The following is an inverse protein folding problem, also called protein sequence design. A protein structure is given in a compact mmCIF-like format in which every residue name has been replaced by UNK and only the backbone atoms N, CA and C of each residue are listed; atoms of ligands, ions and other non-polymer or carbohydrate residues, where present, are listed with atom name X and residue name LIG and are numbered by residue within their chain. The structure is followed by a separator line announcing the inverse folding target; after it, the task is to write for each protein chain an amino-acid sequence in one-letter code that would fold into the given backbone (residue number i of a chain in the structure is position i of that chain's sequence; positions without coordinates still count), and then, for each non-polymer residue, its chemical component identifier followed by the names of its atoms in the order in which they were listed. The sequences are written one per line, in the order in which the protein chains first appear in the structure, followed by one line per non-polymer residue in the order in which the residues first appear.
data_IF_265930353850
#
_entry.id   IF_265930353850
#
_cell.length_a   1.000
_cell.length_b   1.000
_cell.length_c   1.000
_cell.angle_alpha   90.00
_cell.angle_beta   90.00
_cell.angle_gamma   90.00
#
_symmetry.space_group_name_H-M   'P 1'
#
loop_
_entity.id
_entity.type
_entity.pdbx_description
1 polymer ?
#
# COMPACT_ATOMS: atom_id res chain seq x y z
N UNK A 1 -0.46 24.59 -13.49
CA UNK A 1 0.29 23.68 -12.53
C UNK A 1 1.22 22.89 -13.04
N UNK A 2 2.29 23.11 -12.74
CA UNK A 2 3.25 21.94 -13.45
C UNK A 2 3.06 20.51 -12.98
N UNK A 3 3.21 19.92 -13.61
CA UNK A 3 3.20 18.43 -13.77
C UNK A 3 3.29 17.60 -12.52
N UNK A 4 3.88 17.82 -11.76
CA UNK A 4 5.04 16.89 -10.83
C UNK A 4 5.12 15.56 -11.35
N UNK A 5 6.76 15.11 -11.75
CA UNK A 5 6.67 13.41 -11.89
C UNK A 5 6.23 12.56 -10.75
N UNK A 6 5.35 11.53 -11.07
CA UNK A 6 4.96 10.68 -10.40
C UNK A 6 6.08 10.50 -9.46
N UNK A 7 7.18 10.65 -9.12
CA UNK A 7 8.42 9.91 -8.53
C UNK A 7 8.16 11.36 -7.24
N UNK A 8 8.56 12.43 -7.62
CA UNK A 8 8.50 13.49 -7.11
C UNK A 8 7.09 13.98 -6.06
N UNK A 9 6.22 13.15 -6.34
CA UNK A 9 5.18 13.62 -5.76
C UNK A 9 5.13 12.95 -4.54
N UNK A 10 5.53 11.50 -4.89
CA UNK A 10 5.50 10.99 -3.50
C UNK A 10 6.78 11.24 -2.66
N UNK A 11 7.61 11.53 -2.85
CA UNK A 11 8.82 12.23 -2.36
C UNK A 11 8.46 13.46 -1.41
N UNK A 12 7.63 14.66 -1.87
CA UNK A 12 7.51 15.63 -1.12
C UNK A 12 5.93 15.14 -0.47
N UNK A 13 5.33 14.05 -0.36
CA UNK A 13 4.48 14.40 0.24
C UNK A 13 4.95 13.36 1.68
N UNK A 14 6.05 12.82 1.39
CA UNK A 14 6.78 12.23 2.46
C UNK A 14 6.31 10.49 2.23
N UNK A 15 5.25 10.25 1.44
CA UNK A 15 4.78 8.61 1.37
C UNK A 15 5.56 8.06 -0.08
N UNK A 16 5.90 6.68 0.63
CA UNK A 16 6.44 6.21 -0.08
C UNK A 16 5.26 5.34 -1.36
N UNK A 17 5.21 5.35 -2.84
CA UNK A 17 4.68 4.82 -3.54
C UNK A 17 4.71 3.20 -3.36
N UNK A 18 3.43 2.62 -3.04
CA UNK A 18 3.06 1.13 -2.74
C UNK A 18 4.12 0.44 -4.00
N UNK A 19 4.52 0.60 -4.82
CA UNK A 19 5.64 0.34 -6.28
C UNK A 19 7.32 0.05 -5.73
N UNK A 20 7.26 0.68 -4.47
CA UNK A 20 8.39 0.68 -4.10
C UNK A 20 9.02 -0.20 -2.76
N UNK A 21 7.55 0.17 -2.05
CA UNK A 21 7.30 -0.64 -0.60
C UNK A 21 6.92 -2.35 -1.35
N UNK A 22 6.45 -2.69 -2.44
CA UNK A 22 6.69 -4.03 -2.69
C UNK A 22 8.07 -4.68 -2.41
N UNK A 23 9.18 -3.85 -2.93
CA UNK A 23 10.55 -4.11 -2.92
C UNK A 23 10.85 -4.08 -1.23
N UNK A 24 10.50 -3.11 -0.98
CA UNK A 24 11.03 -3.52 0.74
C UNK A 24 10.27 -5.01 1.51
N UNK A 25 8.71 -4.63 0.97
CA UNK A 25 7.97 -5.95 1.41
C UNK A 25 8.92 -7.39 1.10
N UNK A 26 9.19 -7.48 -0.43
CA UNK A 26 9.67 -8.56 -0.76
C UNK A 26 10.89 -8.68 -0.02
N UNK A 27 11.92 -8.01 0.14
CA UNK A 27 12.93 -7.94 0.83
C UNK A 27 13.03 -8.62 2.69
N UNK A 28 11.89 -7.80 2.93
CA UNK A 28 11.29 -8.37 4.70
C UNK A 28 11.23 -9.56 4.58
N UNK A 29 9.99 -10.17 3.50
CA UNK A 29 9.85 -11.46 3.21
C UNK A 29 11.27 -12.57 2.85
N UNK A 30 12.29 -11.71 2.19
CA UNK A 30 13.05 -12.64 1.50
C UNK A 30 14.15 -12.73 2.73
N UNK A 31 14.53 -11.50 3.50
CA UNK A 31 15.20 -11.12 4.69
C UNK A 31 15.08 -12.55 6.00
N UNK A 32 13.76 -12.55 6.06
CA UNK A 32 12.98 -13.88 6.93
C UNK A 32 13.39 -15.11 6.16
N UNK A 33 13.53 -14.75 4.58
CA UNK A 33 14.03 -16.50 3.67
C UNK A 33 15.66 -16.75 4.04
N UNK A 34 15.84 -15.37 4.05
CA UNK A 34 17.54 -16.10 3.99
C UNK A 34 18.36 -16.38 5.24
N UNK A 35 17.53 -16.13 6.12
CA UNK A 35 18.33 -16.02 7.66
C UNK A 35 18.05 -17.56 8.11
N UNK A 36 17.38 -18.08 6.93
CA UNK A 36 16.89 -20.10 7.00
C UNK A 36 17.77 -20.52 6.11
N UNK A 37 18.69 -20.33 5.59
CA UNK A 37 19.75 -20.98 4.53
C UNK A 37 21.35 -21.54 5.67
N UNK A 38 21.59 -20.92 6.28
CA UNK A 38 22.95 -21.45 6.80
C UNK A 38 22.45 -22.04 8.16
N UNK A 39 22.11 -23.67 8.46
CA UNK A 39 21.50 -24.12 9.49
C UNK A 39 21.79 -25.55 9.16
N UNK A 40 22.40 -25.94 9.07
CA UNK A 40 23.03 -27.49 8.80
C UNK A 40 22.06 -29.15 8.92
N UNK A 41 22.70 -29.83 7.98
CA UNK A 41 22.17 -31.27 7.80
C UNK A 41 22.20 -32.19 9.07
N UNK A 42 21.04 -33.11 8.78
CA UNK A 42 21.22 -34.54 9.76
C UNK A 42 19.83 -34.57 10.66
N UNK A 43 19.45 -35.69 10.27
CA UNK A 43 18.92 -36.45 11.10
C UNK A 43 17.21 -36.76 11.00
N UNK A 44 16.44 -37.74 10.50
CA UNK A 44 15.50 -38.28 10.43
C UNK A 44 14.63 -37.92 11.73
N UNK A 45 13.34 -38.04 11.60
CA UNK A 45 12.42 -39.10 12.66
C UNK A 45 11.76 -38.16 13.65
N UNK A 46 10.74 -37.84 13.32
CA UNK A 46 9.44 -37.90 14.80
C UNK A 46 10.17 -36.98 16.35
N UNK A 47 9.24 -36.13 16.00
CA UNK A 47 8.90 -34.96 17.45
C UNK A 47 8.06 -34.05 16.66
N UNK A 48 6.93 -33.72 16.62
CA UNK A 48 6.23 -32.63 16.62
C UNK A 48 6.56 -31.80 17.75
N UNK A 49 6.55 -30.73 17.74
CA UNK A 49 6.59 -29.49 18.44
C UNK A 49 7.56 -28.71 18.98
N UNK A 50 8.00 -27.65 18.13
CA UNK A 50 9.08 -26.76 18.12
C UNK A 50 9.39 -25.98 16.96
N UNK A 51 8.70 -25.93 16.58
CA UNK A 51 8.86 -25.29 15.05
C UNK A 51 7.41 -24.16 14.75
N UNK A 52 6.97 -23.39 16.04
CA UNK A 52 6.35 -22.53 15.42
C UNK A 52 6.57 -20.78 15.96
N UNK A 53 7.79 -20.44 16.14
CA UNK A 53 7.82 -19.28 16.53
C UNK A 53 8.92 -18.41 15.27
N UNK A 54 8.30 -18.57 14.22
CA UNK A 54 8.33 -17.47 13.16
C UNK A 54 6.84 -17.07 13.00
N UNK A 55 6.04 -15.88 13.31
CA UNK A 55 4.56 -15.66 13.13
C UNK A 55 4.12 -15.36 11.96
N UNK A 56 3.90 -17.01 10.88
CA UNK A 56 3.26 -16.99 9.83
C UNK A 56 2.03 -16.38 10.12
N UNK A 57 2.07 -15.63 9.43
CA UNK A 57 0.58 -14.45 8.98
C UNK A 57 -0.80 -15.41 8.33
N UNK A 58 -1.79 -15.64 9.74
CA UNK A 58 -2.67 -16.26 9.38
C UNK A 58 -3.14 -16.16 8.00
N UNK A 59 -4.27 -17.57 7.33
CA UNK A 59 -4.61 -17.34 5.98
C UNK A 59 -5.60 -16.18 5.86
N UNK A 60 -6.21 -15.74 6.75
CA UNK A 60 -7.03 -14.25 7.33
C UNK A 60 -6.24 -13.02 6.61
N UNK A 61 -5.23 -12.60 7.49
CA UNK A 61 -4.31 -11.71 7.80
C UNK A 61 -3.68 -11.43 6.00
N UNK A 62 -3.27 -12.66 5.47
CA UNK A 62 -2.95 -12.74 3.82
C UNK A 62 -3.99 -12.47 3.20
N UNK A 63 -5.15 -12.68 3.09
CA UNK A 63 -6.63 -12.29 2.22
C UNK A 63 -6.05 -10.89 2.62
N UNK A 64 -6.24 -10.49 4.07
CA UNK A 64 -6.60 -8.77 3.82
C UNK A 64 -5.29 -8.21 3.50
N UNK A 65 -3.84 -8.31 3.57
CA UNK A 65 -2.65 -7.54 2.92
C UNK A 65 -3.17 -8.34 1.72
N UNK A 66 -3.96 -8.50 0.79
CA UNK A 66 -4.04 -8.85 -0.54
C UNK A 66 -5.02 -7.80 -0.67
N UNK A 67 -5.76 -7.54 -0.32
CA UNK A 67 -7.05 -6.85 -0.66
C UNK A 67 -6.54 -5.32 -0.27
N UNK A 68 -6.24 -5.14 0.58
CA UNK A 68 -5.63 -3.54 0.89
C UNK A 68 -4.32 -3.28 -0.09
N UNK A 69 -3.53 -3.75 -0.36
CA UNK A 69 -2.71 -3.86 -1.54
C UNK A 69 -3.45 -3.87 -2.82
N UNK A 70 -4.21 -4.31 -3.64
CA UNK A 70 -5.39 -4.10 -4.22
C UNK A 70 -5.90 -2.63 -4.42
N UNK A 71 -6.54 -2.14 -2.83
CA UNK A 71 -6.99 -1.30 -2.89
C UNK A 71 -6.12 0.01 -2.52
N UNK A 72 -5.07 0.06 -2.30
CA UNK A 72 -3.88 1.23 -2.30
C UNK A 72 -3.56 1.25 -4.01
N UNK A 73 -3.11 0.15 -4.65
CA UNK A 73 -3.06 0.17 -6.16
C UNK A 73 -3.78 0.93 -6.83
N UNK A 74 -5.41 0.67 -6.76
CA UNK A 74 -6.46 1.10 -7.27
C UNK A 74 -6.89 2.69 -7.35
N UNK A 75 -6.72 2.95 -5.91
CA UNK A 75 -6.73 4.76 -5.52
C UNK A 75 -5.91 5.05 -6.03
N UNK A 76 -4.26 4.91 -5.68
CA UNK A 76 -3.32 5.76 -6.23
C UNK A 76 -3.04 5.54 -7.94
N UNK A 77 -3.50 4.70 -8.92
CA UNK A 77 -4.07 4.62 -10.45
C UNK A 77 -5.25 5.52 -10.23
N UNK A 78 -6.20 6.16 -9.85
CA UNK A 78 -7.23 6.85 -10.25
C UNK A 78 -6.99 8.28 -9.08
N UNK A 79 -5.57 8.52 -8.25
CA UNK A 79 -5.56 9.26 -7.86
C UNK A 79 -4.38 10.26 -9.44
N UNK A 80 -3.62 9.53 -9.77
CA UNK A 80 -2.81 9.80 -10.91
C UNK A 80 -3.37 9.88 -12.08
N UNK A 81 -4.36 9.30 -12.50
CA UNK A 81 -5.66 9.68 -13.64
C UNK A 81 -6.46 10.74 -13.39
N UNK A 82 -6.68 11.27 -12.40
CA UNK A 82 -7.74 12.59 -11.78
C UNK A 82 -6.59 13.68 -12.42
N UNK A 83 -5.16 13.38 -11.39
CA UNK A 83 -4.08 14.95 -11.72
C UNK A 83 -3.50 14.92 -13.02
N UNK A 84 -3.79 13.93 -13.53
CA UNK A 84 -3.26 14.22 -15.10
C UNK A 84 -4.53 14.42 -15.72
N UNK A 85 -5.94 14.03 -15.41
CA UNK A 85 -6.68 14.76 -16.38
C UNK A 85 -8.25 15.15 -15.95
N UNK A 86 -7.92 16.41 -14.48
CA UNK A 86 -8.93 16.81 -13.46
C UNK A 86 -10.28 16.54 -13.90
N UNK A 87 -10.83 15.75 -14.22
CA UNK A 87 -12.17 15.79 -14.24
C UNK A 87 -13.70 16.89 -13.88
N UNK A 88 -14.65 17.57 -14.16
CA UNK A 88 -15.73 18.12 -13.62
C UNK A 88 -16.75 17.20 -13.73
N UNK A 89 -17.06 17.40 -12.36
CA UNK A 89 -18.65 16.12 -11.83
C UNK A 89 -19.72 16.65 -12.90
N UNK A 90 -20.31 16.13 -13.56
CA UNK A 90 -21.76 15.87 -14.10
C UNK A 90 -22.60 17.39 -13.24
N UNK A 91 -23.08 18.18 -14.11
CA UNK A 91 -23.93 19.27 -13.16
C UNK A 91 -22.86 20.38 -12.63
N UNK A 92 -21.87 20.08 -12.45
CA UNK A 92 -21.25 21.33 -12.29
C UNK A 92 -20.06 22.52 -13.35
N UNK A 93 -20.52 21.87 -14.65
CA UNK A 93 -19.80 23.00 -15.37
C UNK A 93 -19.80 23.71 -15.95
N UNK A 94 -20.81 24.55 -15.40
CA UNK A 94 -20.84 26.05 -15.55
C UNK A 94 -20.58 26.62 -14.13
N UNK A 95 -20.40 25.92 -13.16
CA UNK A 95 -19.88 26.18 -11.78
C UNK A 95 -18.52 27.78 -11.98
N UNK A 96 -18.66 28.57 -10.85
CA UNK A 96 -17.02 29.50 -11.05
C UNK A 96 -16.05 28.00 -10.41
N UNK A 97 -15.07 28.74 -11.62
CA UNK A 97 -13.44 28.14 -11.40
C UNK A 97 -13.32 27.36 -10.55
N UNK A 98 -13.32 28.58 -9.29
CA UNK A 98 -12.89 28.58 -7.94
C UNK A 98 -13.49 27.27 -7.27
N UNK A 99 -14.79 27.24 -7.27
CA UNK A 99 -15.80 26.07 -6.96
C UNK A 99 -15.80 24.71 -7.33
N UNK A 100 -14.90 24.65 -8.21
CA UNK A 100 -14.62 23.39 -9.53
C UNK A 100 -12.93 23.07 -9.23
N UNK A 101 -12.34 23.71 -8.26
CA UNK A 101 -11.08 23.41 -8.05
C UNK A 101 -10.99 22.72 -6.45
N UNK A 102 -11.95 23.97 -6.18
CA UNK A 102 -11.73 23.32 -4.60
C UNK A 102 -12.75 21.53 -4.64
N UNK A 103 -13.55 21.49 -5.06
CA UNK A 103 -14.36 20.19 -5.44
C UNK A 103 -13.59 19.31 -5.80
N UNK A 104 -11.98 19.65 -6.78
CA UNK A 104 -11.01 18.31 -7.62
C UNK A 104 -10.14 18.48 -6.38
N UNK A 105 -9.85 19.58 -5.17
CA UNK A 105 -8.98 19.29 -4.49
C UNK A 105 -9.61 18.72 -3.94
N UNK A 106 -10.51 18.54 -2.99
CA UNK A 106 -11.68 17.83 -2.32
C UNK A 106 -11.62 16.22 -2.58
N UNK A 107 -11.48 15.74 -3.85
CA UNK A 107 -11.56 14.51 -4.02
C UNK A 107 -10.00 13.95 -4.88
N UNK A 108 -8.97 15.07 -4.64
CA UNK A 108 -7.45 14.63 -4.45
C UNK A 108 -7.75 14.42 -3.01
N UNK A 109 -7.88 15.39 -1.76
CA UNK A 109 -7.83 14.72 -0.22
C UNK A 109 -8.24 13.36 -0.36
N UNK A 110 -10.19 13.29 -0.30
CA UNK A 110 -10.40 12.24 -0.12
C UNK A 110 -9.90 10.66 -0.70
N UNK A 111 -9.14 10.91 -1.67
CA UNK A 111 -8.24 9.40 -2.58
C UNK A 111 -6.85 9.15 -1.26
N UNK A 112 -6.35 10.76 -1.26
CA UNK A 112 -5.05 10.44 -0.55
C UNK A 112 -5.35 9.73 0.66
N UNK A 113 -6.87 10.27 2.17
CA UNK A 113 -6.87 10.12 2.93
C UNK A 113 -7.20 8.20 3.17
N UNK A 114 -7.92 7.69 2.13
CA UNK A 114 -8.11 6.69 1.86
C UNK A 114 -7.19 5.32 1.58
N UNK A 115 -6.12 6.00 0.90
CA UNK A 115 -4.53 5.11 0.39
C UNK A 115 -4.14 5.02 2.32
N UNK A 116 -3.60 5.90 2.78
CA UNK A 116 -3.10 6.75 4.02
C UNK A 116 -3.57 5.59 5.41
N UNK A 117 -5.25 5.27 4.82
CA UNK A 117 -5.89 4.64 5.89
C UNK A 117 -5.64 3.21 5.25
N UNK A 118 -5.76 2.39 4.20
CA UNK A 118 -5.57 1.40 3.77
C UNK A 118 -3.63 1.05 4.25
N UNK A 119 -2.91 1.68 3.89
CA UNK A 119 -1.67 1.37 4.67
C UNK A 119 -1.29 1.15 5.94
N UNK A 120 -2.07 2.56 6.57
CA UNK A 120 -2.24 2.33 8.14
C UNK A 120 -2.86 1.10 8.21
N UNK A 121 -3.79 0.32 7.44
CA UNK A 121 -4.36 -0.91 8.18
C UNK A 121 -3.48 -2.08 7.53
N UNK A 122 -2.69 -2.18 6.58
CA UNK A 122 -1.93 -3.09 6.01
C UNK A 122 -0.58 -3.30 6.87
N UNK A 123 -0.13 -2.35 7.43
CA UNK A 123 1.32 -1.74 8.67
C UNK A 123 0.63 -2.86 9.96
N UNK A 124 -0.58 -2.42 10.59
CA UNK A 124 -1.12 -3.24 12.03
C UNK A 124 -1.22 -4.91 11.31
N UNK A 125 -1.60 -5.10 10.19
CA UNK A 125 -2.14 -6.68 9.62
C UNK A 125 -0.51 -7.25 10.12
N UNK A 126 0.53 -6.73 9.66
CA UNK A 126 2.25 -6.85 9.59
C UNK A 126 2.32 -6.89 10.47
N UNK A 127 2.58 -5.74 11.42
CA UNK A 127 2.39 -5.36 13.12
C UNK A 127 2.00 -7.05 14.18
N UNK A 128 0.95 -7.88 13.63
CA UNK A 128 0.09 -8.57 14.33
C UNK A 128 -0.48 -7.65 15.07
N UNK A 129 -1.05 -6.78 15.25
CA UNK A 129 -1.93 -5.84 15.81
C UNK A 129 -3.64 -5.47 15.41
N UNK A 130 -3.68 -6.45 14.94
CA UNK A 130 -5.22 -6.56 14.12
C UNK A 130 -5.96 -7.90 14.80
#
# INVERSE_FOLDING_TARGET
MELWPAEAFWVVMGLTPFSEMKGAFKAAKMAQGLEKAAGKDAAQGLAEGAAKEATQLSKEAQKGVKSLEKQIASHEKKLEEFRNNPTVRPGMENLPKDVIEKQQQRRIQHLETEIQTFKNNLQKILDGEL
#
